data_IF_841812152474
#
_entry.id   IF_841812152474
#
_cell.length_a   1.000
_cell.length_b   1.000
_cell.length_c   1.000
_cell.angle_alpha   90.00
_cell.angle_beta   90.00
_cell.angle_gamma   90.00
#
_symmetry.space_group_name_H-M   'P 1'
#
loop_
_entity.id
_entity.type
_entity.pdbx_description
1 polymer ?
#
# COMPACT_ATOMS: atom_id res chain seq x y z
N UNK A 1 4.40 27.90 8.61
CA UNK A 1 3.66 26.93 7.91
C UNK A 1 2.93 25.84 9.21
N UNK A 2 1.75 25.99 9.52
CA UNK A 2 1.42 25.46 11.43
C UNK A 2 0.51 24.45 10.83
N UNK A 3 -0.62 24.89 9.93
CA UNK A 3 -1.20 24.02 10.22
C UNK A 3 -1.71 23.09 8.91
N UNK A 4 -1.70 21.87 8.99
CA UNK A 4 -1.58 20.90 7.15
C UNK A 4 -2.74 20.14 7.56
N UNK A 5 -3.90 19.93 6.81
CA UNK A 5 -5.09 19.09 6.14
C UNK A 5 -4.88 18.35 5.58
N UNK A 6 -4.71 16.91 5.69
CA UNK A 6 -4.94 15.91 4.62
C UNK A 6 -6.20 15.73 4.40
N UNK A 7 -6.44 15.69 3.16
CA UNK A 7 -7.80 15.46 2.27
C UNK A 7 -8.09 13.70 1.76
N UNK A 8 -8.80 13.22 2.62
CA UNK A 8 -8.95 11.57 2.06
C UNK A 8 -10.17 11.48 0.74
N UNK A 9 -10.00 10.88 -0.37
CA UNK A 9 -11.31 10.52 -1.26
C UNK A 9 -12.15 9.51 -0.36
N UNK A 10 -11.82 8.65 0.33
CA UNK A 10 -13.04 8.36 1.41
C UNK A 10 -12.82 7.99 2.58
N UNK A 11 -13.38 7.53 3.65
CA UNK A 11 -13.70 7.62 5.05
C UNK A 11 -12.54 6.63 5.48
N UNK A 12 -12.04 6.36 6.54
CA UNK A 12 -11.07 6.00 6.97
C UNK A 12 -11.19 4.56 6.95
N UNK A 13 -11.13 3.95 5.87
CA UNK A 13 -11.60 2.28 5.53
C UNK A 13 -10.28 2.02 4.44
N UNK A 14 -9.60 2.83 3.69
CA UNK A 14 -8.59 2.38 2.96
C UNK A 14 -7.21 2.66 3.88
N UNK A 15 -5.65 2.11 2.76
CA UNK A 15 -4.60 1.88 3.21
C UNK A 15 -4.17 3.34 2.73
N UNK A 16 -4.65 4.01 1.93
CA UNK A 16 -4.53 5.41 2.26
C UNK A 16 -4.68 6.30 3.16
N UNK A 17 -6.08 5.79 3.66
CA UNK A 17 -6.17 6.32 5.87
C UNK A 17 -4.94 6.03 6.32
N UNK A 18 -4.69 4.82 6.11
CA UNK A 18 -3.73 4.53 7.19
C UNK A 18 -2.15 5.23 6.54
N UNK A 19 -2.13 5.36 5.85
CA UNK A 19 -0.91 6.21 5.60
C UNK A 19 -0.71 7.68 5.83
N UNK A 20 -2.08 8.11 5.61
CA UNK A 20 -2.00 9.31 6.05
C UNK A 20 -2.18 9.46 7.88
N UNK A 21 -2.96 8.36 8.37
CA UNK A 21 -2.55 8.40 10.00
C UNK A 21 -1.62 8.58 10.27
N UNK A 22 -0.48 7.86 9.77
CA UNK A 22 0.81 7.49 10.48
C UNK A 22 1.82 8.98 9.89
N UNK A 23 1.39 9.67 8.78
CA UNK A 23 2.27 10.97 8.47
C UNK A 23 1.42 11.96 9.41
N UNK A 24 -0.06 12.18 9.57
CA UNK A 24 -0.33 12.99 10.55
C UNK A 24 0.31 13.17 11.65
N UNK A 25 0.15 11.94 12.54
CA UNK A 25 0.61 11.51 13.49
C UNK A 25 2.17 12.29 14.25
N UNK A 26 2.85 11.67 13.08
CA UNK A 26 4.46 12.49 13.00
C UNK A 26 4.32 13.51 12.82
N UNK A 27 3.99 14.32 12.09
CA UNK A 27 4.09 15.65 12.14
C UNK A 27 3.38 16.32 12.80
N UNK A 28 2.49 15.80 13.59
CA UNK A 28 2.03 16.43 15.10
C UNK A 28 3.50 16.16 16.23
N UNK A 29 3.97 15.33 16.23
CA UNK A 29 5.12 14.54 16.90
C UNK A 29 6.42 16.02 16.79
N UNK A 30 5.88 16.28 15.58
CA UNK A 30 7.63 17.41 15.12
C UNK A 30 6.69 18.74 14.99
N UNK A 31 5.63 19.04 15.52
CA UNK A 31 5.47 20.30 16.23
C UNK A 31 4.47 20.65 15.35
N UNK A 32 3.73 20.31 14.28
CA UNK A 32 2.83 20.67 13.51
C UNK A 32 1.59 20.78 13.84
N UNK A 33 0.58 21.20 13.37
CA UNK A 33 -1.41 20.85 13.89
C UNK A 33 -1.93 20.71 12.81
N UNK A 34 -2.19 18.97 13.13
CA UNK A 34 -2.91 18.34 11.56
C UNK A 34 -4.37 18.25 11.95
N UNK A 35 -4.90 17.92 11.08
CA UNK A 35 -6.32 17.76 10.57
C UNK A 35 -6.19 17.01 9.21
N UNK A 36 -7.39 15.74 9.43
CA UNK A 36 -7.71 14.83 8.40
C UNK A 36 -9.55 15.13 7.82
N UNK A 37 -9.24 15.33 6.91
CA UNK A 37 -11.04 15.55 5.94
C UNK A 37 -11.63 14.32 5.60
N UNK A 38 -12.71 14.15 5.63
CA UNK A 38 -12.93 12.37 4.92
C UNK A 38 -14.43 13.10 4.34
N UNK A 39 -15.05 12.19 3.52
CA UNK A 39 -16.17 12.53 2.63
C UNK A 39 -17.69 12.51 3.32
N UNK A 40 -17.82 11.47 4.43
CA UNK A 40 -18.56 11.60 5.02
C UNK A 40 -19.25 11.36 6.90
N UNK A 41 -17.54 10.45 7.05
CA UNK A 41 -17.86 9.82 8.62
C UNK A 41 -16.35 9.84 9.26
N UNK A 42 -16.33 11.11 10.30
CA UNK A 42 -15.18 11.44 10.65
C UNK A 42 -14.83 10.17 11.81
N UNK A 43 -16.15 9.73 12.28
CA UNK A 43 -15.97 8.55 13.22
C UNK A 43 -15.41 6.96 12.79
N UNK A 44 -15.72 7.12 11.56
CA UNK A 44 -14.68 5.76 10.75
C UNK A 44 -13.07 5.92 11.11
N UNK A 45 -12.54 7.08 11.89
CA UNK A 45 -11.14 7.07 12.25
C UNK A 45 -11.12 6.09 13.05
N UNK A 46 -11.79 5.09 14.08
CA UNK A 46 -11.38 3.93 14.65
C UNK A 46 -11.00 2.91 14.27
N UNK A 47 -11.43 2.57 12.97
CA UNK A 47 -11.22 1.76 11.93
C UNK A 47 -9.84 1.82 11.33
N UNK A 48 -9.13 2.70 11.99
CA UNK A 48 -7.74 3.38 10.96
C UNK A 48 -6.43 2.32 11.52
N UNK A 49 -6.66 1.60 12.83
CA UNK A 49 -5.88 0.54 13.40
C UNK A 49 -6.57 0.39 14.88
N UNK A 50 -6.47 -0.70 14.98
CA UNK A 50 -7.16 -1.19 16.70
C UNK A 50 -5.91 -0.69 17.55
N UNK A 51 -5.97 0.07 18.63
CA UNK A 51 -4.70 0.66 19.57
C UNK A 51 -4.03 2.07 18.89
N UNK A 52 -4.52 2.37 18.21
CA UNK A 52 -3.93 3.47 17.24
C UNK A 52 -4.22 4.62 17.52
N UNK A 53 -3.45 5.66 18.40
CA UNK A 53 -4.41 6.91 18.89
C UNK A 53 -3.90 7.96 17.86
N UNK A 54 -5.03 8.63 17.11
CA UNK A 54 -5.13 10.08 16.43
C UNK A 54 -4.37 11.14 17.23
N UNK A 55 -3.28 11.76 17.31
CA UNK A 55 -2.67 13.03 17.78
C UNK A 55 -4.14 13.97 17.02
N UNK A 56 -4.07 14.02 15.70
CA UNK A 56 -4.81 15.09 15.08
C UNK A 56 -6.36 14.94 15.13
N UNK A 57 -7.01 16.40 14.60
CA UNK A 57 -8.29 16.69 14.28
C UNK A 57 -8.88 16.09 13.02
N UNK A 58 -10.05 15.74 12.93
CA UNK A 58 -11.34 14.77 12.12
C UNK A 58 -11.70 15.46 11.83
N UNK A 59 -12.01 15.88 10.49
CA UNK A 59 -13.07 16.53 10.18
C UNK A 59 -13.88 16.25 8.97
N UNK A 60 -15.12 16.50 8.45
CA UNK A 60 -16.48 16.14 7.41
C UNK A 60 -16.17 17.21 6.72
N UNK A 61 -16.17 16.69 5.52
CA UNK A 61 -16.17 17.72 3.87
C UNK A 61 -17.69 18.96 4.31
N UNK A 62 -18.38 17.99 5.08
CA UNK A 62 -19.50 19.39 5.40
C UNK A 62 -19.11 20.43 5.98
N UNK A 63 -18.34 19.92 7.45
CA UNK A 63 -17.92 20.95 7.77
C UNK A 63 -16.88 21.97 7.61
N UNK A 64 -16.82 21.81 6.53
CA UNK A 64 -15.73 22.96 5.51
C UNK A 64 -15.02 24.64 6.05
N UNK A 65 -17.03 25.00 6.74
CA UNK A 65 -16.58 26.33 6.83
C UNK A 65 -16.24 26.50 8.41
N UNK A 66 -16.36 25.37 9.09
CA UNK A 66 -15.72 25.74 10.45
C UNK A 66 -14.39 25.13 10.55
N UNK A 67 -13.22 24.75 9.52
CA UNK A 67 -12.59 24.29 9.37
C UNK A 67 -11.83 24.70 10.34
N UNK A 68 -11.24 26.14 10.49
CA UNK A 68 -10.31 26.52 11.46
C UNK A 68 -10.30 26.15 12.95
N UNK A 69 -11.35 25.67 12.99
CA UNK A 69 -11.78 25.41 14.76
C UNK A 69 -10.66 23.80 14.97
N UNK A 70 -10.87 23.23 13.65
CA UNK A 70 -9.76 22.07 14.24
C UNK A 70 -8.03 22.51 13.96
N UNK A 71 -7.72 23.99 14.30
CA UNK A 71 -6.67 24.46 14.45
C UNK A 71 -6.10 24.91 16.01
N UNK A 72 -5.10 24.71 16.73
CA UNK A 72 -5.34 25.11 17.67
C UNK A 72 -5.19 26.99 17.92
N UNK A 73 -4.50 27.70 16.84
CA UNK A 73 -4.36 29.01 16.83
C UNK A 73 -5.57 29.53 15.99
N UNK A 74 -6.69 28.46 15.85
CA UNK A 74 -7.78 29.03 14.74
C UNK A 74 -8.13 29.51 13.15
N UNK A 75 -7.00 29.43 12.97
CA UNK A 75 -6.64 30.05 11.40
C UNK A 75 -7.25 28.50 10.52
N UNK A 76 -6.99 28.67 9.24
CA UNK A 76 -7.19 27.50 7.99
C UNK A 76 -5.90 26.78 8.34
N UNK A 77 -5.57 26.48 7.14
CA UNK A 77 -4.60 25.32 6.95
C UNK A 77 -4.23 26.28 6.00
N UNK A 78 -2.38 25.71 6.54
CA UNK A 78 -1.13 26.43 5.54
C UNK A 78 -1.09 25.37 4.24
N UNK A 79 -1.19 24.36 4.37
CA UNK A 79 -1.40 23.31 3.67
C UNK A 79 -2.38 22.15 3.50
N UNK A 80 -2.99 21.79 2.19
CA UNK A 80 -4.03 20.90 2.01
C UNK A 80 -3.22 19.76 1.19
N UNK A 81 -2.64 18.60 1.98
CA UNK A 81 -2.57 17.61 1.01
C UNK A 81 -3.27 16.74 0.54
N UNK A 82 -3.76 16.78 -1.05
CA UNK A 82 -4.92 15.80 -1.08
C UNK A 82 -4.29 14.41 -1.84
N UNK A 83 -4.87 13.36 -1.00
CA UNK A 83 -4.76 12.08 -1.06
C UNK A 83 -5.87 11.30 -2.01
N UNK A 84 -5.97 11.17 -2.78
CA UNK A 84 -5.55 11.05 -4.74
C UNK A 84 -6.19 12.19 -5.35
N UNK A 85 -6.24 12.70 -6.85
CA UNK A 85 -6.82 13.51 -7.38
C UNK A 85 -8.29 13.16 -7.82
N UNK A 86 -8.71 12.51 -7.28
CA UNK A 86 -10.00 12.35 -7.50
C UNK A 86 -10.93 13.44 -7.50
N UNK A 87 -12.78 13.06 -8.26
CA UNK A 87 -13.52 14.56 -8.22
C UNK A 87 -13.91 14.73 -6.80
N UNK A 88 -13.66 13.66 -6.24
CA UNK A 88 -14.26 13.85 -4.59
C UNK A 88 -13.45 15.03 -3.90
N UNK A 89 -12.24 15.04 -4.05
CA UNK A 89 -11.56 15.59 -3.62
C UNK A 89 -10.62 16.52 -4.09
N UNK A 90 -11.00 17.19 -5.30
CA UNK A 90 -10.53 17.72 -6.38
C UNK A 90 -12.14 18.33 -5.92
N UNK A 91 -13.25 18.32 -5.98
CA UNK A 91 -14.27 19.36 -5.47
C UNK A 91 -14.24 20.28 -4.37
N UNK A 92 -13.64 19.16 -2.88
CA UNK A 92 -13.75 19.51 -2.07
C UNK A 92 -13.05 20.46 -1.94
N UNK A 93 -11.50 20.23 -2.72
CA UNK A 93 -10.19 21.61 -2.74
C UNK A 93 -11.14 22.58 -3.19
N UNK A 94 -11.99 23.13 -4.40
CA UNK A 94 -12.24 23.55 -5.16
C UNK A 94 -13.23 24.73 -3.91
N UNK A 95 -14.13 23.82 -2.98
CA UNK A 95 -14.77 24.72 -2.15
C UNK A 95 -13.92 25.05 -1.08
N UNK A 96 -12.72 24.62 -0.73
CA UNK A 96 -11.81 25.24 0.57
C UNK A 96 -11.26 26.65 -0.37
N UNK A 97 -10.99 26.28 -1.31
CA UNK A 97 -10.47 27.46 -1.92
C UNK A 97 -11.12 29.17 -1.97
N UNK A 98 -12.40 28.75 -1.94
CA UNK A 98 -13.03 29.64 -1.35
C UNK A 98 -13.21 30.26 -0.47
N UNK A 99 -12.89 30.16 0.93
CA UNK A 99 -12.72 30.17 1.95
C UNK A 99 -11.27 30.30 2.60
N UNK A 100 -10.34 29.62 2.25
CA UNK A 100 -8.84 29.73 2.45
C UNK A 100 -7.97 29.80 1.38
N UNK A 101 -6.91 30.34 2.10
CA UNK A 101 -5.77 30.69 0.74
C UNK A 101 -4.46 29.22 1.49
N UNK A 102 -4.20 28.37 0.89
CA UNK A 102 -2.70 27.38 1.03
C UNK A 102 -2.01 26.87 0.00
N UNK A 103 -0.86 26.42 0.43
CA UNK A 103 -0.60 25.56 -0.73
C UNK A 103 -1.10 24.26 -1.07
N UNK A 104 -1.20 24.00 -1.93
CA UNK A 104 -1.81 22.57 -2.27
C UNK A 104 -0.56 21.11 -3.33
N UNK A 105 -0.76 20.18 -2.07
CA UNK A 105 0.14 19.27 -2.31
C UNK A 105 -1.02 17.92 -2.77
N UNK A 106 -1.12 16.98 -3.78
CA UNK A 106 -1.68 16.25 -4.36
C UNK A 106 -0.73 15.11 -4.50
N UNK A 107 -0.76 13.64 -3.40
CA UNK A 107 -0.32 12.64 -3.59
C UNK A 107 -1.09 11.69 -4.80
N UNK A 108 -0.27 10.57 -5.40
CA UNK A 108 -0.73 9.88 -6.43
C UNK A 108 -0.39 8.20 -5.75
N UNK A 109 -1.36 7.61 -5.60
CA UNK A 109 -1.00 6.11 -4.97
C UNK A 109 -1.06 4.78 -6.00
N UNK A 110 -1.86 5.34 -7.28
CA UNK A 110 -2.01 4.48 -8.19
C UNK A 110 -1.84 5.03 -9.68
N UNK A 111 -2.15 4.34 -10.67
CA UNK A 111 -2.49 4.34 -12.11
C UNK A 111 -3.46 5.08 -12.46
N UNK A 112 -4.34 6.43 -11.85
CA UNK A 112 -5.71 7.00 -11.90
C UNK A 112 -6.45 6.67 -13.39
N UNK A 113 -5.80 6.75 -14.68
CA UNK A 113 -6.18 6.10 -15.85
C UNK A 113 -6.83 4.55 -15.75
N UNK A 114 -5.35 3.89 -15.42
CA UNK A 114 -5.72 2.77 -15.35
C UNK A 114 -6.85 2.01 -14.46
N UNK A 115 -7.31 2.83 -13.12
CA UNK A 115 -8.09 2.64 -12.48
C UNK A 115 -9.39 3.16 -12.80
N UNK A 116 -9.69 4.23 -13.91
CA UNK A 116 -11.02 4.31 -14.57
C UNK A 116 -10.80 3.49 -15.37
N UNK A 117 -10.31 3.01 -16.71
CA UNK A 117 -10.19 2.01 -17.19
C UNK A 117 -11.33 0.81 -16.52
N UNK A 118 -10.49 0.16 -15.39
CA UNK A 118 -11.38 -0.97 -14.79
C UNK A 118 -12.39 -0.49 -14.37
N UNK A 119 -12.83 0.88 -13.72
CA UNK A 119 -14.08 0.99 -13.19
C UNK A 119 -15.06 1.39 -14.49
N UNK A 120 -14.29 1.66 -15.48
CA UNK A 120 -16.01 1.94 -16.27
C UNK A 120 -15.95 0.88 -17.39
N UNK A 121 -14.62 -0.48 -16.95
CA UNK A 121 -15.03 -1.48 -18.20
C UNK A 121 -14.48 -1.09 -19.57
N UNK A 122 -13.83 0.13 -19.87
CA UNK A 122 -13.69 0.44 -21.11
C UNK A 122 -11.97 1.04 -21.49
N UNK A 123 -11.10 1.14 -22.28
CA UNK A 123 -9.94 1.66 -22.80
C UNK A 123 -10.40 2.91 -22.64
N UNK A 124 -8.89 3.33 -21.53
CA UNK A 124 -8.42 5.47 -21.96
C UNK A 124 -8.89 5.61 -22.82
N UNK A 125 -8.36 5.63 -23.87
CA UNK A 125 -8.07 6.52 -25.19
C UNK A 125 -9.99 6.41 -25.46
N UNK A 126 -10.59 5.91 -25.37
CA UNK A 126 -12.13 5.47 -25.43
C UNK A 126 -12.55 6.74 -24.61
N UNK A 127 -12.79 6.57 -23.15
CA UNK A 127 -13.04 7.47 -21.94
C UNK A 127 -12.58 8.67 -22.39
N UNK A 128 -11.31 8.81 -22.62
CA UNK A 128 -10.83 10.63 -22.81
C UNK A 128 -10.99 11.08 -24.15
N UNK A 129 -11.46 10.45 -25.05
CA UNK A 129 -12.07 11.13 -26.44
C UNK A 129 -13.41 11.03 -25.87
N UNK A 130 -14.14 10.87 -25.53
CA UNK A 130 -15.78 10.90 -25.08
C UNK A 130 -16.50 12.21 -25.05
N UNK A 131 -15.49 13.24 -24.87
CA UNK A 131 -16.03 14.87 -24.97
C UNK A 131 -16.73 15.11 -23.65
N UNK A 132 -16.71 14.86 -23.01
CA UNK A 132 -17.73 14.76 -21.62
C UNK A 132 -18.79 14.28 -21.53
N UNK A 133 -19.25 13.18 -22.47
CA UNK A 133 -20.35 13.09 -22.19
C UNK A 133 -20.46 11.41 -21.66
N UNK A 134 -19.07 10.95 -20.76
CA UNK A 134 -19.23 9.93 -19.88
C UNK A 134 -19.26 10.78 -18.75
N UNK A 135 -20.54 10.43 -17.42
CA UNK A 135 -20.86 10.69 -16.09
C UNK A 135 -19.71 9.70 -15.35
N UNK A 136 -18.68 10.54 -15.29
CA UNK A 136 -17.44 10.00 -14.49
C UNK A 136 -17.65 10.45 -12.90
N UNK A 137 -18.06 8.83 -12.27
CA UNK A 137 -18.45 8.98 -10.37
C UNK A 137 -16.87 9.89 -9.60
N UNK A 138 -17.55 10.32 -8.24
CA UNK A 138 -16.79 11.00 -7.82
C UNK A 138 -15.57 10.51 -7.43
N UNK A 139 -15.89 8.86 -6.93
CA UNK A 139 -14.74 8.22 -6.22
C UNK A 139 -13.47 7.71 -7.35
N UNK A 140 -13.72 8.35 -8.34
CA UNK A 140 -12.35 7.89 -9.61
C UNK A 140 -11.94 9.50 -10.16
N UNK A 141 -10.77 9.44 -10.76
CA UNK A 141 -10.39 10.75 -11.50
C UNK A 141 -11.18 10.95 -12.75
N UNK A 142 -11.67 12.23 -13.43
CA UNK A 142 -11.92 12.46 -14.41
C UNK A 142 -10.78 13.13 -15.55
N UNK A 143 -10.60 12.12 -16.85
CA UNK A 143 -9.62 11.87 -17.65
C UNK A 143 -8.79 13.40 -17.84
N UNK A 144 -9.35 14.44 -17.56
CA UNK A 144 -8.80 15.91 -18.03
C UNK A 144 -8.70 16.32 -16.65
N UNK A 145 -9.94 16.79 -16.17
CA UNK A 145 -9.81 17.69 -14.84
C UNK A 145 -8.75 17.20 -13.66
N UNK A 146 -8.36 15.91 -13.71
CA UNK A 146 -7.08 15.53 -12.54
C UNK A 146 -5.98 16.06 -12.87
N UNK A 147 -5.65 15.98 -14.22
CA UNK A 147 -4.40 16.70 -15.17
C UNK A 147 -4.30 18.15 -14.92
N UNK A 148 -5.41 18.31 -15.04
CA UNK A 148 -5.33 20.40 -15.03
C UNK A 148 -5.43 20.52 -13.01
N UNK A 149 -5.90 19.65 -12.41
CA UNK A 149 -5.82 19.31 -11.12
C UNK A 149 -4.54 19.49 -10.51
N UNK A 150 -3.68 18.59 -11.21
CA UNK A 150 -2.16 18.68 -10.78
C UNK A 150 -1.57 19.59 -11.23
N UNK A 151 -1.75 20.56 -12.51
CA UNK A 151 -1.30 21.85 -12.93
C UNK A 151 -1.28 22.05 -11.72
N UNK A 152 -2.41 23.09 -10.90
CA UNK A 152 -2.87 23.98 -9.95
C UNK A 152 -2.15 23.61 -8.57
N UNK A 153 -1.14 22.45 -8.37
CA UNK A 153 -0.53 22.12 -7.19
C UNK A 153 0.61 23.08 -6.91
N UNK A 154 1.26 23.21 -5.68
CA UNK A 154 2.56 23.67 -5.67
C UNK A 154 3.51 22.36 -5.56
N UNK A 155 2.73 21.38 -5.28
CA UNK A 155 3.88 20.54 -4.82
C UNK A 155 2.90 18.95 -5.24
N UNK A 156 3.56 17.78 -6.11
CA UNK A 156 3.07 16.77 -6.07
C UNK A 156 3.80 15.70 -5.08
N UNK A 157 3.48 14.37 -4.76
CA UNK A 157 3.38 13.44 -4.13
C UNK A 157 3.83 12.51 -4.66
N UNK A 158 4.05 11.51 -5.28
CA UNK A 158 3.86 10.02 -5.67
C UNK A 158 3.97 9.04 -4.28
N UNK A 159 3.68 7.62 -4.80
CA UNK A 159 4.05 6.69 -3.50
C UNK A 159 5.65 6.18 -4.22
N UNK A 160 5.15 5.94 -5.32
CA UNK A 160 6.61 5.38 -6.33
C UNK A 160 6.89 6.11 -8.07
N UNK A 161 8.28 6.32 -8.17
CA UNK A 161 8.93 6.88 -9.21
C UNK A 161 7.73 6.96 -10.10
N UNK A 162 7.90 5.44 -10.68
CA UNK A 162 7.11 5.97 -11.98
C UNK A 162 6.11 6.37 -12.63
N UNK A 163 5.24 6.53 -11.05
CA UNK A 163 3.86 8.00 -11.25
C UNK A 163 4.41 9.04 -11.56
N UNK A 164 5.67 9.80 -11.24
CA UNK A 164 6.28 11.21 -11.61
C UNK A 164 5.36 11.27 -13.41
N UNK A 165 5.63 10.53 -14.44
CA UNK A 165 5.38 10.35 -15.60
C UNK A 165 3.65 11.23 -15.77
N UNK A 166 2.81 10.90 -14.94
CA UNK A 166 1.58 11.79 -14.85
C UNK A 166 1.96 13.27 -14.33
N UNK A 167 2.69 13.88 -13.73
CA UNK A 167 3.10 15.36 -12.92
C UNK A 167 3.61 16.26 -14.60
N UNK A 168 2.98 17.07 -14.32
CA UNK A 168 3.84 18.13 -14.90
C UNK A 168 4.82 18.63 -14.88
N UNK A 169 5.72 18.38 -16.04
CA UNK A 169 7.21 19.28 -15.56
C UNK A 169 7.57 19.88 -14.43
N UNK A 170 6.24 21.01 -14.64
CA UNK A 170 7.29 22.07 -14.01
C UNK A 170 6.57 22.13 -12.55
N UNK A 171 5.83 21.00 -11.97
CA UNK A 171 5.59 20.63 -10.38
C UNK A 171 6.68 20.15 -9.76
N UNK A 172 7.13 20.69 -8.70
CA UNK A 172 7.79 19.97 -7.67
C UNK A 172 7.49 18.64 -7.34
N UNK A 173 8.22 17.87 -6.84
CA UNK A 173 7.92 16.54 -6.88
C UNK A 173 8.55 15.79 -6.35
N UNK A 174 8.07 14.94 -4.99
CA UNK A 174 8.67 14.41 -4.21
C UNK A 174 8.16 12.65 -4.10
N UNK A 175 9.04 11.53 -4.12
CA UNK A 175 8.67 10.22 -3.91
C UNK A 175 8.44 9.81 -2.68
N UNK A 176 7.35 9.40 -2.01
CA UNK A 176 6.79 9.40 -0.85
C UNK A 176 6.86 8.20 -0.22
N UNK A 177 7.31 7.13 0.23
CA UNK A 177 7.22 6.19 0.65
C UNK A 177 6.38 5.96 1.93
N UNK A 178 5.44 4.79 2.02
CA UNK A 178 4.80 4.63 3.60
C UNK A 178 5.65 4.39 4.34
N UNK A 179 5.84 3.84 5.60
CA UNK A 179 6.56 3.01 6.46
C UNK A 179 5.63 2.00 6.86
N UNK A 180 7.01 1.33 7.69
CA UNK A 180 6.49 0.26 8.55
C UNK A 180 6.53 0.66 10.21
N UNK A 181 5.78 0.23 11.30
CA UNK A 181 5.72 -0.26 12.84
C UNK A 181 6.90 -1.17 13.04
N UNK A 182 8.08 -0.69 13.03
CA UNK A 182 9.05 -1.69 13.37
C UNK A 182 9.10 -2.52 14.77
N UNK A 183 8.79 -1.36 16.12
CA UNK A 183 8.18 -2.34 16.91
C UNK A 183 7.18 -3.04 16.60
N UNK A 184 6.28 -3.20 15.78
CA UNK A 184 4.91 -4.36 16.27
C UNK A 184 5.63 -5.71 14.94
N UNK A 185 6.23 -4.84 13.74
CA UNK A 185 6.51 -5.78 12.76
C UNK A 185 7.63 -6.02 12.78
N UNK A 186 8.55 -7.22 13.45
CA UNK A 186 9.94 -7.15 13.78
C UNK A 186 10.61 -8.46 13.66
N UNK A 187 11.91 -8.94 13.38
CA UNK A 187 12.06 -10.56 13.10
C UNK A 187 11.93 -10.98 15.15
N UNK A 188 11.38 -12.24 14.85
CA UNK A 188 10.95 -12.73 15.78
C UNK A 188 11.26 -14.62 15.46
N UNK A 189 11.04 -15.15 16.41
CA UNK A 189 10.88 -16.88 15.94
C UNK A 189 9.38 -17.10 15.99
N UNK A 190 9.75 -17.87 15.05
CA UNK A 190 8.05 -18.71 14.73
C UNK A 190 7.40 -19.46 16.40
N UNK A 191 6.27 -19.20 16.59
CA UNK A 191 5.80 -19.81 17.37
C UNK A 191 5.05 -21.39 17.32
N UNK A 192 5.32 -22.49 18.20
CA UNK A 192 5.19 -23.68 17.84
C UNK A 192 4.15 -23.89 17.82
N UNK A 193 3.24 -23.80 19.27
CA UNK A 193 2.09 -23.53 19.48
C UNK A 193 1.27 -23.19 18.73
N UNK A 194 1.51 -21.80 17.93
CA UNK A 194 0.93 -21.21 16.96
C UNK A 194 0.49 -21.92 15.80
N UNK A 195 1.85 -22.22 15.31
CA UNK A 195 1.72 -23.61 14.56
C UNK A 195 0.88 -24.21 14.56
N UNK A 196 0.71 -25.19 15.58
CA UNK A 196 0.29 -26.18 15.49
C UNK A 196 -1.53 -25.86 15.80
N UNK A 197 -1.75 -24.76 16.30
CA UNK A 197 -3.13 -24.13 16.37
C UNK A 197 -3.77 -24.13 15.06
N UNK A 198 -3.16 -23.25 14.13
CA UNK A 198 -3.17 -23.42 12.39
C UNK A 198 -3.14 -24.84 11.94
N UNK A 199 -2.84 -25.67 13.03
CA UNK A 199 -2.42 -26.89 11.61
C UNK A 199 -1.09 -26.67 10.70
N UNK A 200 -0.13 -25.99 11.25
CA UNK A 200 0.75 -26.18 10.37
C UNK A 200 1.86 -27.51 10.18
N UNK A 201 1.61 -28.34 9.27
CA UNK A 201 2.87 -29.77 9.42
C UNK A 201 4.48 -29.63 10.09
N UNK A 202 4.63 -30.12 11.00
CA UNK A 202 5.97 -29.64 11.67
C UNK A 202 7.19 -29.38 10.79
N UNK A 203 7.48 -30.20 9.72
CA UNK A 203 8.38 -30.31 8.75
C UNK A 203 8.09 -29.46 7.48
N UNK A 204 6.93 -28.81 7.24
CA UNK A 204 6.98 -27.97 6.50
C UNK A 204 7.49 -26.63 5.96
N UNK A 205 7.45 -26.59 5.00
CA UNK A 205 8.12 -25.39 4.51
C UNK A 205 7.03 -24.15 4.23
N UNK A 206 6.58 -23.19 4.73
CA UNK A 206 5.68 -22.44 5.03
C UNK A 206 6.11 -20.82 4.08
N UNK A 207 5.17 -21.02 2.79
CA UNK A 207 5.02 -19.47 2.80
C UNK A 207 4.19 -19.07 3.16
N UNK A 208 4.19 -17.51 3.21
CA UNK A 208 2.96 -16.52 3.77
C UNK A 208 2.84 -15.74 2.56
N UNK A 209 1.56 -15.37 2.74
CA UNK A 209 0.76 -14.35 1.58
C UNK A 209 -0.44 -13.00 2.26
N UNK A 210 -0.18 -12.32 2.25
CA UNK A 210 -1.49 -11.28 2.78
C UNK A 210 -1.78 -10.21 2.37
N UNK A 211 -2.84 -10.58 2.32
CA UNK A 211 -4.32 -9.84 1.54
C UNK A 211 -5.51 -10.00 0.39
N UNK A 212 -6.59 -9.68 -0.10
CA UNK A 212 -7.67 -9.73 -0.43
C UNK A 212 -7.30 -10.36 -1.92
N UNK A 213 -8.21 -10.97 -2.21
CA UNK A 213 -8.56 -11.05 -3.69
C UNK A 213 -9.41 -10.49 -4.50
N UNK A 214 -8.90 -9.92 -5.80
CA UNK A 214 -9.97 -9.35 -6.38
C UNK A 214 -9.45 -9.41 -7.89
N UNK A 215 -10.65 -8.64 -8.67
CA UNK A 215 -10.12 -8.75 -10.17
C UNK A 215 -8.60 -8.48 -10.98
N UNK A 216 -7.81 -8.02 -10.10
CA UNK A 216 -6.65 -7.33 -10.92
C UNK A 216 -5.53 -8.24 -10.23
N UNK A 217 -5.83 -9.27 -9.58
CA UNK A 217 -4.84 -9.71 -9.01
C UNK A 217 -4.97 -11.25 -8.52
N UNK A 218 -5.80 -12.20 -9.18
CA UNK A 218 -6.42 -13.25 -9.50
C UNK A 218 -5.26 -14.04 -9.03
N UNK A 219 -4.85 -14.25 -10.73
CA UNK A 219 -3.71 -14.72 -11.80
C UNK A 219 -2.61 -14.60 -11.01
N UNK A 220 -2.40 -13.26 -10.05
CA UNK A 220 -1.01 -13.89 -8.89
C UNK A 220 -1.32 -14.28 -7.72
N UNK A 221 -2.36 -14.57 -7.13
CA UNK A 221 -2.91 -15.21 -6.07
C UNK A 221 -2.66 -16.75 -6.33
N UNK A 222 -3.32 -17.12 -7.34
CA UNK A 222 -3.59 -18.27 -7.72
C UNK A 222 -2.29 -18.94 -8.42
N UNK A 223 -1.13 -17.79 -8.60
CA UNK A 223 0.56 -18.47 -9.05
C UNK A 223 0.52 -18.88 -7.31
N UNK A 224 0.34 -18.96 -6.22
CA UNK A 224 1.11 -18.99 -5.08
C UNK A 224 0.80 -20.45 -4.52
N UNK A 225 -0.62 -20.71 -4.78
CA UNK A 225 -1.38 -22.09 -5.12
C UNK A 225 -1.01 -23.40 -5.88
N UNK A 226 -0.43 -22.93 -7.36
CA UNK A 226 0.15 -23.54 -8.21
C UNK A 226 1.60 -23.89 -7.53
N UNK A 227 2.85 -23.17 -7.39
CA UNK A 227 3.68 -22.92 -7.06
C UNK A 227 4.03 -24.40 -5.72
N UNK A 228 3.13 -24.24 -4.45
CA UNK A 228 3.21 -25.07 -3.28
C UNK A 228 2.40 -26.09 -3.82
N UNK A 229 1.69 -26.41 -5.00
CA UNK A 229 1.07 -27.72 -5.41
C UNK A 229 2.60 -28.43 -5.84
N UNK A 230 3.28 -27.66 -6.82
CA UNK A 230 4.03 -28.17 -8.03
C UNK A 230 5.09 -28.88 -6.58
N UNK A 231 5.63 -28.19 -5.45
CA UNK A 231 6.47 -28.63 -4.27
C UNK A 231 6.14 -29.29 -4.18
N UNK A 232 5.10 -29.84 -3.62
CA UNK A 232 4.48 -31.02 -2.96
C UNK A 232 4.66 -32.26 -3.65
N UNK A 233 4.45 -31.79 -5.32
CA UNK A 233 4.38 -32.94 -6.12
C UNK A 233 5.65 -33.40 -6.53
N UNK A 234 6.73 -32.68 -5.95
CA UNK A 234 8.20 -32.95 -6.56
C UNK A 234 8.53 -33.48 -5.22
N UNK A 235 7.87 -33.84 -3.86
CA UNK A 235 8.44 -34.26 -2.67
C UNK A 235 8.72 -33.47 -1.68
N UNK A 236 8.65 -31.80 -2.21
CA UNK A 236 9.05 -30.43 -1.23
C UNK A 236 8.08 -30.52 -0.61
N UNK A 237 7.52 -30.87 0.55
CA UNK A 237 6.40 -30.46 2.06
C UNK A 237 6.26 -29.02 2.21
N UNK A 238 5.06 -28.30 1.59
CA UNK A 238 4.87 -26.87 1.63
C UNK A 238 4.02 -26.40 1.84
N UNK A 239 3.53 -25.62 2.84
CA UNK A 239 2.17 -24.96 3.31
C UNK A 239 2.56 -23.51 2.78
N UNK A 240 1.12 -23.06 2.04
CA UNK A 240 0.65 -21.82 2.11
C UNK A 240 -0.05 -21.19 2.95
N UNK A 241 0.12 -20.31 3.99
CA UNK A 241 -0.63 -19.26 5.15
C UNK A 241 -1.50 -18.03 4.29
N UNK A 242 -2.89 -18.22 4.26
CA UNK A 242 -3.08 -16.90 3.62
C UNK A 242 -4.10 -15.94 4.60
N UNK A 243 -3.81 -14.78 4.68
CA UNK A 243 -4.90 -13.81 4.99
C UNK A 243 -5.62 -13.20 3.97
N UNK A 244 -6.46 -12.65 4.43
CA UNK A 244 -7.51 -11.83 3.73
C UNK A 244 -8.60 -12.70 2.79
N UNK A 245 -9.65 -11.77 2.59
CA UNK A 245 -11.16 -12.27 1.86
C UNK A 245 -10.91 -12.34 0.13
N UNK A 246 -11.66 -13.31 -0.22
CA UNK A 246 -11.57 -13.48 -1.52
C UNK A 246 -13.16 -12.72 -2.29
N UNK A 247 -12.93 -11.78 -3.05
CA UNK A 247 -14.16 -11.33 -3.98
C UNK A 247 -14.15 -11.53 -5.10
N UNK A 248 -12.97 -12.87 -5.51
CA UNK A 248 -13.47 -13.40 -6.78
C UNK A 248 -13.18 -14.97 -6.79
N UNK A 249 -13.44 -15.78 -7.52
CA UNK A 249 -13.79 -16.91 -7.17
C UNK A 249 -12.29 -17.64 -8.51
N UNK A 250 -11.06 -17.57 -7.99
CA UNK A 250 -10.00 -17.47 -8.19
C UNK A 250 -9.61 -18.62 -8.75
N UNK A 251 -9.79 -19.82 -8.23
CA UNK A 251 -9.10 -20.80 -8.10
C UNK A 251 -9.96 -21.75 -9.12
N UNK A 252 -11.33 -21.45 -9.55
CA UNK A 252 -12.38 -22.26 -9.99
C UNK A 252 -12.96 -23.48 -9.31
N UNK A 253 -14.06 -24.28 -9.53
CA UNK A 253 -14.88 -25.04 -9.14
C UNK A 253 -14.51 -26.46 -8.68
N UNK A 254 -12.94 -26.69 -9.10
CA UNK A 254 -12.04 -27.83 -8.92
C UNK A 254 -11.19 -27.43 -7.97
N UNK A 255 -11.14 -26.79 -6.77
CA UNK A 255 -9.57 -25.80 -6.11
C UNK A 255 -9.18 -27.19 -4.97
N UNK A 256 -10.02 -27.82 -5.29
CA UNK A 256 -9.16 -29.19 -3.96
C UNK A 256 -7.96 -29.08 -4.58
N UNK A 257 -7.31 -29.52 -6.02
CA UNK A 257 -5.85 -29.94 -5.81
C UNK A 257 -4.82 -28.83 -5.20
N UNK A 258 -5.52 -27.28 -5.39
CA UNK A 258 -4.08 -26.08 -4.34
C UNK A 258 -5.60 -26.10 -2.90
N UNK A 259 -5.59 -26.41 -2.52
CA UNK A 259 -6.52 -26.24 -1.39
C UNK A 259 -5.99 -26.65 -0.36
N UNK A 260 -5.83 -27.77 -0.41
CA UNK A 260 -5.29 -29.02 0.18
C UNK A 260 -3.73 -28.73 0.81
N UNK A 261 -3.03 -27.69 0.12
CA UNK A 261 -2.03 -27.14 0.93
C UNK A 261 -1.96 -26.01 1.33
N UNK A 262 -3.07 -25.12 1.55
CA UNK A 262 -3.55 -23.87 2.15
C UNK A 262 -4.49 -24.23 3.29
N UNK A 263 -3.64 -22.97 4.28
CA UNK A 263 -4.16 -22.79 5.35
C UNK A 263 -4.78 -21.59 5.18
N UNK A 264 -6.26 -21.01 5.07
CA UNK A 264 -6.64 -20.00 4.54
C UNK A 264 -7.20 -19.42 5.87
N UNK A 265 -6.50 -18.49 6.04
CA UNK A 265 -7.25 -17.54 7.75
C UNK A 265 -8.43 -16.52 7.64
N UNK A 266 -8.52 -16.23 6.26
CA UNK A 266 -9.77 -15.17 5.93
C UNK A 266 -9.11 -13.86 6.63
N UNK A 267 -9.85 -13.08 7.13
CA UNK A 267 -9.63 -11.52 7.91
C UNK A 267 -9.18 -12.14 9.00
N UNK A 268 -7.95 -11.54 9.07
CA UNK A 268 -6.76 -11.71 10.58
C UNK A 268 -7.12 -9.94 11.08
N UNK A 269 -7.40 -10.05 12.54
CA UNK A 269 -6.83 -9.25 13.56
C UNK A 269 -5.10 -8.74 12.94
N UNK A 270 -4.87 -7.13 13.07
CA UNK A 270 -3.35 -6.52 12.27
C UNK A 270 -2.35 -7.16 13.68
N UNK A 271 -2.76 -7.06 14.91
CA UNK A 271 -2.27 -7.16 16.02
C UNK A 271 -1.47 -8.80 15.67
N UNK A 272 -2.22 -9.92 14.77
CA UNK A 272 -1.67 -10.86 15.05
C UNK A 272 -0.74 -11.30 14.26
N UNK A 273 -0.58 -10.66 13.01
CA UNK A 273 -0.31 -10.56 11.03
C UNK A 273 1.04 -10.64 11.69
N UNK A 274 2.13 -10.07 12.77
CA UNK A 274 3.45 -10.50 12.85
C UNK A 274 3.90 -12.34 13.38
N UNK A 275 2.86 -12.85 14.14
CA UNK A 275 2.89 -14.03 14.65
C UNK A 275 2.77 -15.16 13.59
N UNK A 276 2.03 -14.57 12.54
CA UNK A 276 1.81 -15.10 11.32
C UNK A 276 2.82 -15.12 10.49
N UNK A 277 3.18 -14.13 10.15
CA UNK A 277 4.17 -13.74 9.08
C UNK A 277 5.80 -14.58 9.31
N UNK A 278 5.81 -14.74 10.89
CA UNK A 278 6.87 -15.51 11.63
C UNK A 278 7.13 -16.64 11.45
N UNK A 279 6.12 -17.57 11.28
CA UNK A 279 6.03 -18.93 10.59
C UNK A 279 6.26 -18.73 9.09
N UNK A 280 6.04 -18.17 8.58
CA UNK A 280 7.09 -18.43 6.84
C UNK A 280 8.30 -18.25 6.99
N UNK A 281 8.63 -19.34 6.13
CA UNK A 281 10.00 -19.46 5.98
C UNK A 281 10.51 -18.54 4.93
N UNK A 282 9.72 -18.35 3.58
CA UNK A 282 9.31 -17.50 2.77
C UNK A 282 8.90 -16.48 2.70
N UNK A 283 7.98 -15.40 2.42
CA UNK A 283 7.17 -14.01 2.18
C UNK A 283 7.37 -14.02 0.47
N UNK A 284 6.13 -13.90 -0.08
CA UNK A 284 6.04 -13.89 -2.00
C UNK A 284 5.49 -12.32 -2.38
N UNK A 285 5.61 -11.67 -3.01
CA UNK A 285 5.04 -10.91 -3.31
C UNK A 285 5.21 -11.63 -4.94
N UNK A 286 3.66 -12.20 -5.28
CA UNK A 286 3.79 -12.41 -6.78
C UNK A 286 3.27 -11.19 -7.46
N UNK A 287 3.38 -11.42 -9.10
CA UNK A 287 3.25 -10.40 -10.20
C UNK A 287 4.45 -10.36 -10.96
N UNK A 288 4.60 -9.54 -11.86
CA UNK A 288 4.96 -9.08 -13.22
C UNK A 288 4.38 -7.66 -13.41
N UNK A 289 5.64 -6.97 -14.21
CA UNK A 289 5.44 -5.33 -14.51
C UNK A 289 4.39 -5.45 -15.65
N UNK A 290 3.16 -5.20 -15.53
CA UNK A 290 2.43 -4.31 -15.91
C UNK A 290 1.44 -3.02 -15.45
N UNK A 291 0.81 -2.56 -16.16
CA UNK A 291 -0.32 -1.67 -15.82
C UNK A 291 -0.88 -1.02 -14.19
N UNK A 292 -1.05 -1.99 -13.56
CA UNK A 292 -1.56 -2.17 -12.40
C UNK A 292 0.08 -2.06 -11.69
N UNK A 293 0.95 -3.26 -11.85
CA UNK A 293 1.77 -3.49 -10.47
C UNK A 293 3.13 -2.23 -10.55
N UNK A 294 3.51 -1.78 -11.75
CA UNK A 294 4.35 -0.57 -12.11
C UNK A 294 4.27 0.64 -11.00
N UNK A 295 2.70 0.78 -11.22
CA UNK A 295 2.82 2.23 -10.78
C UNK A 295 1.50 1.97 -9.04
N UNK A 296 2.15 1.01 -8.53
CA UNK A 296 0.98 0.83 -6.87
C UNK A 296 2.67 0.60 -6.33
N UNK A 297 2.32 0.49 -5.12
CA UNK A 297 3.17 0.46 -3.65
C UNK A 297 2.32 -0.77 -2.58
N UNK A 298 3.12 -2.32 -3.30
CA UNK A 298 2.28 -3.46 -2.15
C UNK A 298 2.23 -2.75 -0.75
N UNK A 299 1.09 -2.55 -0.22
CA UNK A 299 0.85 -2.27 1.63
C UNK A 299 1.81 -3.35 2.63
N UNK A 300 1.57 -4.59 1.66
CA UNK A 300 2.25 -5.25 2.62
C UNK A 300 3.97 -5.74 2.43
N UNK A 301 4.76 -5.27 1.56
CA UNK A 301 5.84 -4.94 1.60
C UNK A 301 6.47 -4.75 2.80
N UNK A 302 6.30 -3.46 3.24
CA UNK A 302 7.27 -2.86 4.69
C UNK A 302 6.75 -3.66 5.59
N UNK A 303 6.05 -4.75 5.85
CA UNK A 303 5.40 -5.50 6.87
C UNK A 303 6.62 -6.46 6.87
N UNK A 304 6.53 -7.22 5.22
CA UNK A 304 7.19 -8.43 4.82
C UNK A 304 8.96 -8.13 5.13
N UNK A 305 9.32 -7.10 4.48
CA UNK A 305 10.44 -6.63 4.52
C UNK A 305 11.19 -6.54 6.22
N UNK A 306 10.29 -5.80 7.28
CA UNK A 306 10.22 -5.69 8.72
C UNK A 306 11.02 -7.20 9.48
N UNK A 307 9.68 -8.29 8.70
CA UNK A 307 10.22 -9.23 9.54
C UNK A 307 11.14 -10.45 9.59
N UNK A 308 12.20 -9.81 8.28
CA UNK A 308 13.34 -10.55 8.40
C UNK A 308 13.15 -11.60 7.85
N UNK A 309 12.96 -11.98 6.70
CA UNK A 309 12.43 -13.16 6.17
C UNK A 309 12.64 -12.57 4.77
N UNK A 310 13.51 -14.21 4.29
CA UNK A 310 13.84 -13.19 2.66
C UNK A 310 12.60 -13.29 2.24
N UNK A 311 12.55 -12.48 0.74
CA UNK A 311 11.21 -11.96 0.20
C UNK A 311 11.94 -12.17 -1.11
N UNK A 312 10.52 -13.11 -2.08
CA UNK A 312 10.65 -12.94 -3.10
C UNK A 312 9.23 -12.12 -4.07
N UNK A 313 10.02 -10.96 -4.75
CA UNK A 313 8.90 -10.13 -5.56
C UNK A 313 9.36 -9.54 -7.01
N UNK A 314 8.59 -8.98 -7.98
CA UNK A 314 8.89 -8.85 -9.15
C UNK A 314 9.89 -7.59 -9.44
N UNK A 315 10.34 -7.42 -10.57
CA UNK A 315 11.54 -6.55 -10.90
C UNK A 315 10.21 -5.53 -11.02
N UNK A 316 8.83 -4.80 -10.51
CA UNK A 316 8.25 -3.57 -10.77
C UNK A 316 8.12 -2.72 -9.45
N UNK A 317 7.89 -1.51 -9.67
CA UNK A 317 7.21 -1.10 -8.43
C UNK A 317 8.64 -1.07 -7.18
N UNK A 318 8.48 -0.80 -5.89
CA UNK A 318 9.64 -0.71 -4.87
C UNK A 318 10.65 -2.00 -5.39
N UNK A 319 10.50 -2.80 -6.19
CA UNK A 319 11.21 -4.16 -6.56
C UNK A 319 11.79 -3.51 -7.32
N UNK A 320 12.20 -2.02 -8.54
CA UNK A 320 13.11 -1.88 -8.88
C UNK A 320 14.02 -0.84 -8.50
N UNK A 321 13.82 -0.58 -6.76
CA UNK A 321 14.42 0.01 -5.98
C UNK A 321 15.41 -0.57 -5.48
N UNK A 322 15.20 -1.94 -4.98
CA UNK A 322 16.05 -3.29 -4.21
C UNK A 322 17.09 -3.75 -4.99
N UNK A 323 17.72 -4.10 -4.18
CA UNK A 323 19.40 -4.57 -4.90
C UNK A 323 18.89 -6.38 -4.67
N UNK A 324 19.29 -7.15 -6.43
CA UNK A 324 18.88 -8.45 -6.39
C UNK A 324 19.59 -9.15 -5.18
N UNK A 325 19.09 -10.66 -4.64
CA UNK A 325 20.00 -11.29 -4.08
C UNK A 325 20.96 -10.45 -2.54
N UNK A 326 20.67 -9.50 -2.24
CA UNK A 326 20.83 -8.80 -1.30
C UNK A 326 19.67 -8.25 -0.48
N UNK A 327 18.57 -7.48 -0.84
CA UNK A 327 17.79 -7.09 0.06
C UNK A 327 16.57 -7.69 -0.30
N UNK A 328 16.24 -8.34 -1.31
CA UNK A 328 15.71 -9.12 -1.64
C UNK A 328 15.87 -10.13 -2.94
N UNK A 329 15.14 -11.48 -3.38
CA UNK A 329 14.83 -12.06 -4.63
C UNK A 329 14.12 -11.12 -5.69
N UNK A 330 14.69 -10.31 -6.19
CA UNK A 330 13.91 -9.38 -7.39
C UNK A 330 13.94 -9.88 -8.68
N UNK A 331 12.59 -10.56 -9.33
CA UNK A 331 12.55 -11.73 -10.23
C UNK A 331 12.43 -10.72 -11.46
N UNK A 332 12.22 -10.88 -12.94
CA UNK A 332 11.83 -10.10 -13.95
C UNK A 332 9.50 -10.64 -14.10
N UNK A 333 9.73 -11.68 -13.32
CA UNK A 333 8.02 -11.61 -13.01
C UNK A 333 8.03 -12.66 -11.58
N UNK A 334 6.95 -12.96 -11.03
CA UNK A 334 7.17 -13.89 -9.90
C UNK A 334 5.37 -14.50 -10.23
N UNK A 335 5.81 -15.78 -10.89
CA UNK A 335 4.38 -16.77 -11.30
C UNK A 335 5.01 -18.06 -10.29
N UNK A 336 4.29 -18.98 -10.85
CA UNK A 336 4.31 -20.41 -9.92
C UNK A 336 5.62 -20.91 -10.10
N UNK A 337 6.35 -20.92 -11.35
CA UNK A 337 7.70 -21.54 -11.57
C UNK A 337 8.96 -20.90 -11.23
N UNK A 338 8.52 -19.47 -11.14
CA UNK A 338 9.94 -18.71 -9.99
C UNK A 338 9.69 -19.07 -8.78
N UNK A 339 8.37 -19.15 -8.49
CA UNK A 339 8.35 -18.94 -6.90
C UNK A 339 9.34 -20.25 -6.37
N UNK A 340 8.60 -21.60 -7.35
CA UNK A 340 9.43 -23.21 -7.22
C UNK A 340 10.87 -22.71 -7.03
N UNK A 341 11.39 -22.20 -8.25
CA UNK A 341 13.12 -22.23 -8.57
C UNK A 341 13.20 -21.47 -7.25
N UNK A 342 12.74 -19.97 -6.80
CA UNK A 342 13.91 -19.16 -5.92
C UNK A 342 13.63 -19.99 -4.66
N UNK A 343 12.09 -20.59 -4.13
CA UNK A 343 12.26 -21.83 -2.55
C UNK A 343 13.51 -22.41 -3.01
N UNK A 344 13.32 -23.43 -3.67
CA UNK A 344 14.08 -24.47 -3.93
C UNK A 344 16.05 -23.87 -3.64
N UNK A 345 16.03 -23.01 -4.29
CA UNK A 345 17.49 -22.38 -4.14
C UNK A 345 17.89 -21.79 -2.96
N UNK A 346 16.60 -21.00 -1.85
CA UNK A 346 16.69 -20.54 -0.96
C UNK A 346 16.43 -21.42 0.56
N UNK A 347 16.32 -22.79 0.01
CA UNK A 347 16.12 -23.98 0.95
C UNK A 347 18.25 -24.83 0.89
N UNK A 348 18.87 -24.75 -0.32
CA UNK A 348 19.96 -25.48 -0.95
C UNK A 348 21.27 -24.20 -0.24
N UNK A 349 20.63 -23.11 -0.06
CA UNK A 349 21.82 -22.23 -0.18
C UNK A 349 21.10 -21.05 1.40
N UNK A 350 22.03 -21.96 2.34
CA UNK A 350 21.84 -21.24 3.46
C UNK A 350 22.06 -19.63 3.64
N UNK A 351 23.47 -19.51 3.15
CA UNK A 351 24.36 -18.10 3.10
C UNK A 351 23.54 -17.11 2.40
N UNK A 352 22.71 -17.69 1.34
CA UNK A 352 21.71 -16.70 0.51
C UNK A 352 20.62 -16.30 1.51
N UNK A 353 19.96 -16.57 2.06
CA UNK A 353 18.98 -16.92 2.79
C UNK A 353 19.30 -16.12 4.19
N UNK A 354 20.16 -15.80 4.68
CA UNK A 354 20.90 -15.52 6.04
C UNK A 354 21.17 -13.62 5.19
N UNK A 355 21.54 -13.92 4.15
CA UNK A 355 21.94 -12.65 3.47
C UNK A 355 20.76 -11.64 2.99
N UNK A 356 19.50 -12.58 2.68
CA UNK A 356 18.75 -11.88 1.98
C UNK A 356 17.56 -11.34 3.37
N UNK A 357 17.45 -12.45 4.73
CA UNK A 357 16.77 -11.78 5.65
C UNK A 357 17.71 -10.23 6.68
N UNK A 358 18.76 -10.82 6.39
CA UNK A 358 19.35 -9.23 6.82
C UNK A 358 19.04 -8.21 6.18
N UNK A 359 19.59 -8.47 5.34
CA UNK A 359 19.58 -7.01 3.67
C UNK A 359 17.44 -6.67 3.81
N UNK A 360 16.57 -7.86 3.90
CA UNK A 360 15.37 -7.15 3.97
C UNK A 360 15.19 -6.27 5.13
N UNK A 361 15.72 -6.63 6.45
CA UNK A 361 15.16 -5.37 7.72
C UNK A 361 16.27 -4.27 7.30
N UNK A 362 17.12 -4.52 6.57
CA UNK A 362 18.32 -3.31 6.54
C UNK A 362 17.45 -2.24 5.09
N UNK A 363 16.45 -2.90 4.82
CA UNK A 363 16.20 -1.67 3.73
C UNK A 363 14.56 -1.21 4.34
N UNK A 364 13.89 -2.07 4.95
CA UNK A 364 13.16 -1.72 5.89
C UNK A 364 13.28 -0.55 6.82
N UNK A 365 14.14 -0.92 8.10
CA UNK A 365 15.18 0.45 8.88
C UNK A 365 15.64 1.50 7.61
N UNK A 366 15.80 1.34 6.84
CA UNK A 366 16.65 2.69 6.04
C UNK A 366 15.50 3.68 5.29
N UNK A 367 14.60 2.81 4.87
CA UNK A 367 13.45 3.13 3.70
C UNK A 367 12.02 3.08 3.88
N UNK A 368 11.69 2.59 4.67
CA UNK A 368 10.34 2.37 5.31
C UNK A 368 10.50 3.03 6.65
N UNK A 369 10.52 3.98 6.82
CA UNK A 369 10.76 4.49 8.35
C UNK A 369 8.94 5.70 7.97
N UNK A 370 8.63 5.62 8.78
CA UNK A 370 7.15 6.82 8.94
C UNK A 370 8.42 8.06 9.54
N UNK A 371 8.72 7.91 10.55
CA UNK A 371 9.85 9.24 11.17
C UNK A 371 10.23 9.77 9.76
N UNK A 372 11.59 9.03 9.18
CA UNK A 372 12.41 9.61 8.26
C UNK A 372 11.66 10.13 6.97
N UNK A 373 9.93 9.48 6.30
CA UNK A 373 9.38 9.33 5.29
C UNK A 373 8.71 11.23 5.90
N UNK A 374 8.28 11.58 6.96
CA UNK A 374 7.51 12.28 7.32
C UNK A 374 8.44 13.69 7.22
N UNK A 375 9.73 13.13 7.84
CA UNK A 375 10.81 14.50 7.86
C UNK A 375 11.06 15.07 6.23
N UNK A 376 11.17 13.98 5.09
CA UNK A 376 11.52 14.22 3.97
C UNK A 376 9.54 14.90 3.77
N UNK A 377 8.81 15.04 3.87
CA UNK A 377 7.37 15.35 3.59
C UNK A 377 7.65 17.00 4.10
N UNK A 378 8.18 16.93 5.51
CA UNK A 378 7.85 18.24 6.24
C UNK A 378 9.08 19.46 5.02
N UNK A 379 9.97 18.78 4.81
CA UNK A 379 11.22 19.78 4.45
C UNK A 379 10.43 19.74 2.77
N UNK A 380 10.11 18.63 1.97
CA UNK A 380 9.15 18.93 0.72
C UNK A 380 8.17 20.10 0.95
N UNK A 381 7.39 20.17 1.92
CA UNK A 381 6.59 21.48 2.25
C UNK A 381 6.90 22.76 2.30
N UNK A 382 8.14 22.44 2.54
CA UNK A 382 9.09 24.24 3.31
C UNK A 382 9.92 24.79 1.72
N UNK A 383 9.95 23.76 0.97
CA UNK A 383 10.99 24.48 -0.48
C UNK A 383 9.59 24.48 -1.56
N UNK A 384 8.38 24.27 -1.60
CA UNK A 384 7.50 24.50 -2.51
C UNK A 384 6.29 25.81 -1.58
#
# INVERSE_FOLDING_TARGET
MKNILFVLYEDFHSNSALHVHHFANNLVELGLDCAVAVPRNKHTVSLVGENLTNLYQVTEYGEFYRLNECFKNQKGPDVVHVWTPREVTRNYCRKLRKAYDFQLVIHLEDNEEYVLEKYLNKPFSEIANANGSLNIPENVSHPQRYKEFLATANGVTVIIEKLKEFVPNNVPTLTLWPGVDTEHFSQRKPNPERAKQLGVPDDNIVFSYTGNVHAANTEEVKSLYLAVALLNREGQRTTLIRTGRDFENFLGDDDSWARQYAIELGYVDRSLMPEILALANVLVQPGKPDKFNDYRFPCKLPEFLAMGKPVVLPATNIGLEMENEKDALVLPAVDATHIVDSVTKLLQDKSLYKKLSDGSINFAKTHLSWQKNTKLLLSFYKEI
#
